data_IF_859876990239
#
_entry.id   IF_859876990239
#
_cell.length_a   1.000
_cell.length_b   1.000
_cell.length_c   1.000
_cell.angle_alpha   90.00
_cell.angle_beta   90.00
_cell.angle_gamma   90.00
#
_symmetry.space_group_name_H-M   'P 1'
#
loop_
_entity.id
_entity.type
_entity.pdbx_description
1 polymer ?
#
# COMPACT_ATOMS: atom_id res chain seq x y z
N UNK A 1 41.66 -7.93 -3.94
CA UNK A 1 42.38 -8.14 -5.53
C UNK A 1 41.47 -8.53 -6.13
N UNK A 2 40.02 -7.81 -6.30
CA UNK A 2 38.91 -7.67 -7.06
C UNK A 2 38.73 -6.20 -8.11
N UNK A 3 39.90 -6.03 -8.55
CA UNK A 3 39.88 -4.59 -9.19
C UNK A 3 40.16 -5.25 -11.08
N UNK A 4 39.96 -6.62 -11.25
CA UNK A 4 40.95 -7.29 -12.35
C UNK A 4 39.50 -7.60 -13.08
N UNK A 5 38.53 -8.02 -12.67
CA UNK A 5 37.25 -8.56 -13.55
C UNK A 5 36.04 -7.93 -14.17
N UNK A 6 36.06 -6.39 -13.36
CA UNK A 6 35.25 -5.62 -14.29
C UNK A 6 35.77 -4.84 -15.41
N UNK A 7 36.92 -4.68 -15.76
CA UNK A 7 37.82 -3.87 -16.70
C UNK A 7 37.83 -4.76 -18.29
N UNK A 8 37.47 -6.20 -18.25
CA UNK A 8 37.96 -6.92 -18.98
C UNK A 8 36.72 -7.40 -20.16
N UNK A 9 35.31 -7.20 -19.77
CA UNK A 9 34.15 -7.64 -20.49
C UNK A 9 32.97 -6.76 -20.40
N UNK A 10 33.14 -5.80 -20.05
CA UNK A 10 31.86 -4.92 -19.99
C UNK A 10 33.02 -3.21 -20.32
N UNK A 11 33.04 -2.99 -21.50
CA UNK A 11 34.01 -1.66 -22.11
C UNK A 11 33.98 -0.30 -21.19
N UNK A 12 35.04 -0.12 -20.94
CA UNK A 12 35.05 1.40 -20.33
C UNK A 12 33.85 2.28 -20.61
N UNK A 13 33.33 2.19 -21.34
CA UNK A 13 31.63 2.70 -21.59
C UNK A 13 30.37 2.44 -20.87
N UNK A 14 30.44 0.62 -21.04
CA UNK A 14 29.34 0.12 -20.17
C UNK A 14 29.61 0.67 -18.68
N UNK A 15 30.51 0.68 -17.90
CA UNK A 15 30.59 0.60 -16.76
C UNK A 15 30.49 2.48 -16.27
N UNK A 16 31.10 3.02 -17.17
CA UNK A 16 31.01 4.85 -17.22
C UNK A 16 29.54 5.64 -16.96
N UNK A 17 28.81 4.17 -17.73
CA UNK A 17 27.26 4.47 -18.51
C UNK A 17 26.72 4.50 -17.07
N UNK A 18 26.57 3.11 -16.41
CA UNK A 18 26.36 2.87 -15.61
C UNK A 18 26.52 3.66 -14.35
N UNK A 19 27.60 3.77 -13.92
CA UNK A 19 27.98 4.87 -12.65
C UNK A 19 27.60 6.36 -13.08
N UNK A 20 27.46 6.72 -13.70
CA UNK A 20 26.83 7.77 -14.83
C UNK A 20 24.78 7.88 -14.43
N UNK A 21 24.38 6.68 -14.70
CA UNK A 21 22.86 6.25 -14.25
C UNK A 21 22.56 6.16 -13.14
N UNK A 22 23.44 5.30 -12.06
CA UNK A 22 23.82 5.72 -10.44
C UNK A 22 23.99 6.98 -10.15
N UNK A 23 24.80 7.90 -10.25
CA UNK A 23 25.22 9.23 -10.14
C UNK A 23 23.71 10.05 -10.69
N UNK A 24 22.88 9.76 -11.61
CA UNK A 24 21.87 11.35 -12.15
C UNK A 24 20.29 10.36 -11.51
N UNK A 25 20.11 9.19 -10.83
CA UNK A 25 19.13 9.01 -10.64
C UNK A 25 19.36 8.56 -8.63
N UNK A 26 20.60 8.47 -8.47
CA UNK A 26 20.68 7.93 -6.79
C UNK A 26 21.80 8.53 -6.07
N UNK A 27 21.03 9.44 -5.45
CA UNK A 27 21.77 10.50 -4.36
C UNK A 27 21.77 9.65 -3.21
N UNK A 28 21.41 8.93 -3.19
CA UNK A 28 21.59 8.03 -0.75
C UNK A 28 21.21 6.60 -1.38
N UNK A 29 21.34 5.65 -2.25
CA UNK A 29 20.92 4.46 -2.02
C UNK A 29 22.37 3.81 -2.01
N UNK A 30 21.98 2.38 -1.06
CA UNK A 30 23.12 1.49 -0.88
C UNK A 30 23.67 0.96 -1.88
N UNK A 31 25.33 1.41 -2.40
CA UNK A 31 25.69 1.38 -3.51
C UNK A 31 26.51 -0.30 -3.66
N UNK A 32 26.51 -0.59 -2.18
CA UNK A 32 27.09 -2.50 -2.53
C UNK A 32 25.48 -3.04 -2.91
N UNK A 33 24.70 -2.68 -2.77
CA UNK A 33 23.06 -3.52 -3.34
C UNK A 33 23.53 -3.51 -4.63
N UNK A 34 23.24 -2.09 -5.04
CA UNK A 34 23.56 -1.76 -6.59
C UNK A 34 24.75 -2.26 -7.11
N UNK A 35 26.35 -3.12 -6.83
CA UNK A 35 26.80 -3.62 -7.03
C UNK A 35 26.82 -5.00 -6.98
N UNK A 36 26.05 -5.73 -6.03
CA UNK A 36 25.36 -6.82 -5.83
C UNK A 36 24.79 -7.01 -7.14
N UNK A 37 23.79 -6.01 -7.47
CA UNK A 37 22.75 -6.39 -8.78
C UNK A 37 23.76 -6.26 -9.94
N UNK A 38 24.52 -5.74 -10.26
CA UNK A 38 25.41 -5.53 -11.68
C UNK A 38 25.99 -6.65 -11.67
N UNK A 39 26.63 -7.56 -10.43
CA UNK A 39 27.37 -8.51 -10.64
C UNK A 39 26.46 -9.50 -10.66
N UNK A 40 25.11 -9.72 -10.22
CA UNK A 40 24.19 -10.66 -10.85
C UNK A 40 23.70 -11.13 -11.91
N UNK A 41 23.63 -9.18 -12.45
CA UNK A 41 23.13 -9.25 -14.14
C UNK A 41 24.53 -10.04 -14.89
N UNK A 42 25.62 -9.62 -14.27
CA UNK A 42 26.70 -9.85 -15.50
C UNK A 42 27.19 -11.75 -15.22
N UNK A 43 26.86 -11.97 -14.16
CA UNK A 43 26.72 -13.34 -13.53
C UNK A 43 26.04 -14.49 -15.19
N UNK A 44 24.56 -13.62 -14.90
CA UNK A 44 23.35 -14.46 -15.10
C UNK A 44 23.63 -14.09 -17.33
N UNK A 45 24.10 -12.81 -17.27
CA UNK A 45 24.45 -12.62 -18.80
C UNK A 45 25.30 -13.91 -19.48
N UNK A 46 26.47 -13.78 -18.50
CA UNK A 46 27.65 -14.75 -19.13
C UNK A 46 26.90 -16.19 -19.02
N UNK A 47 26.34 -16.55 -18.33
CA UNK A 47 25.58 -18.43 -18.40
C UNK A 47 24.46 -18.17 -18.86
N UNK A 48 23.65 -16.74 -19.45
CA UNK A 48 22.61 -16.75 -20.32
C UNK A 48 23.27 -17.43 -22.07
N UNK A 49 24.93 -16.26 -22.17
CA UNK A 49 24.87 -16.59 -23.17
C UNK A 49 25.92 -17.71 -24.02
N UNK A 50 26.56 -18.28 -23.21
CA UNK A 50 26.81 -19.52 -22.83
C UNK A 50 26.34 -20.60 -23.50
N UNK A 51 25.34 -21.04 -22.38
CA UNK A 51 23.89 -21.81 -23.09
C UNK A 51 22.97 -21.44 -24.46
N UNK A 52 22.89 -20.53 -24.69
CA UNK A 52 22.37 -19.49 -25.62
C UNK A 52 22.37 -18.81 -26.90
N UNK A 53 23.78 -18.56 -27.20
CA UNK A 53 24.05 -17.96 -28.00
C UNK A 53 23.71 -18.33 -29.27
N UNK A 54 23.87 -19.63 -29.96
CA UNK A 54 22.75 -19.44 -31.06
C UNK A 54 21.67 -19.03 -31.16
N UNK A 55 20.28 -19.28 -30.35
CA UNK A 55 19.23 -18.83 -30.53
C UNK A 55 19.25 -17.43 -30.44
N UNK A 56 20.15 -16.36 -29.19
CA UNK A 56 19.75 -14.95 -28.94
C UNK A 56 20.65 -14.10 -29.29
N UNK A 57 21.94 -15.12 -30.18
CA UNK A 57 22.82 -13.90 -30.27
C UNK A 57 24.41 -13.94 -29.36
N UNK A 58 24.84 -12.62 -29.04
CA UNK A 58 25.99 -12.23 -28.35
C UNK A 58 24.97 -11.03 -27.55
N UNK A 59 25.94 -10.94 -26.23
CA UNK A 59 25.90 -9.69 -25.48
C UNK A 59 25.68 -8.14 -26.58
N UNK A 60 27.03 -8.30 -27.16
CA UNK A 60 26.96 -7.16 -28.32
C UNK A 60 26.00 -6.69 -29.65
N UNK A 61 24.86 -8.11 -29.57
CA UNK A 61 24.12 -8.21 -30.84
C UNK A 61 22.79 -9.12 -30.40
N UNK A 62 22.18 -8.52 -29.12
CA UNK A 62 21.20 -9.36 -28.84
C UNK A 62 20.52 -8.27 -28.03
N UNK A 63 18.99 -8.63 -27.21
CA UNK A 63 18.26 -7.24 -26.07
C UNK A 63 18.96 -6.75 -25.07
N UNK A 64 20.03 -7.45 -24.64
CA UNK A 64 21.58 -6.67 -23.93
C UNK A 64 22.77 -5.96 -25.17
N UNK A 65 22.09 -5.97 -25.77
CA UNK A 65 22.96 -4.60 -26.79
C UNK A 65 22.21 -2.88 -26.85
N UNK A 66 21.27 -3.22 -25.92
CA UNK A 66 20.46 -2.02 -25.85
C UNK A 66 20.56 -1.11 -24.46
N UNK A 67 20.98 -0.06 -24.69
CA UNK A 67 21.44 0.60 -23.19
C UNK A 67 19.56 0.96 -22.44
N UNK A 68 18.69 0.85 -23.35
CA UNK A 68 17.24 1.24 -22.82
C UNK A 68 17.00 -0.05 -21.34
N UNK A 69 17.61 -1.16 -22.30
CA UNK A 69 17.20 -2.59 -21.34
C UNK A 69 18.06 -2.50 -20.24
N UNK A 70 18.94 -2.14 -20.29
CA UNK A 70 19.86 -2.00 -18.89
C UNK A 70 19.24 -1.26 -18.22
N UNK A 71 18.93 0.23 -18.39
CA UNK A 71 18.51 1.02 -17.50
C UNK A 71 16.93 0.24 -16.80
N UNK A 72 16.25 -0.42 -17.96
CA UNK A 72 15.44 -0.92 -17.22
C UNK A 72 15.22 -1.51 -16.54
N UNK A 73 16.14 -3.18 -16.61
CA UNK A 73 16.86 -3.70 -15.57
C UNK A 73 16.86 -3.26 -14.30
N UNK A 74 18.53 -2.21 -14.41
CA UNK A 74 18.26 -1.39 -13.12
C UNK A 74 17.61 -0.85 -12.40
N UNK A 75 16.91 -0.17 -12.73
CA UNK A 75 15.63 0.37 -12.64
C UNK A 75 14.71 -0.75 -12.09
N UNK A 76 14.61 -1.58 -11.90
CA UNK A 76 13.80 -2.75 -11.49
C UNK A 76 13.61 -3.29 -10.22
N UNK A 77 14.95 -2.67 -9.80
CA UNK A 77 15.70 -3.64 -8.52
C UNK A 77 15.08 -2.33 -7.05
N UNK A 78 14.44 -1.08 -7.34
CA UNK A 78 14.24 -0.20 -6.92
C UNK A 78 12.36 -0.08 -6.47
N UNK A 79 12.17 0.18 -5.10
CA UNK A 79 11.06 1.06 -4.62
C UNK A 79 10.16 1.26 -5.27
N UNK A 80 8.91 0.94 -5.84
CA UNK A 80 8.22 1.96 -6.69
C UNK A 80 8.56 1.69 -8.31
N UNK A 81 9.39 0.71 -8.79
CA UNK A 81 9.39 0.35 -10.04
C UNK A 81 8.15 -0.85 -10.20
N UNK A 82 7.77 -1.14 -11.41
CA UNK A 82 7.07 -2.24 -11.41
C UNK A 82 7.91 -3.40 -11.64
N UNK A 83 7.18 -4.89 -11.38
CA UNK A 83 7.84 -6.12 -11.89
C UNK A 83 8.76 -5.95 -13.27
N UNK A 84 9.93 -6.75 -13.53
CA UNK A 84 10.36 -6.51 -14.69
C UNK A 84 9.24 -8.20 -15.50
N UNK A 85 8.97 -7.50 -16.56
CA UNK A 85 8.22 -8.33 -17.44
C UNK A 85 8.71 -8.24 -19.05
N UNK A 86 8.84 -9.28 -19.87
CA UNK A 86 9.72 -9.71 -20.98
C UNK A 86 8.80 -8.22 -22.02
N UNK A 87 7.92 -8.11 -21.75
CA UNK A 87 7.32 -6.77 -22.90
C UNK A 87 7.71 -5.48 -22.48
N UNK A 88 8.88 -5.13 -21.46
CA UNK A 88 8.97 -3.99 -21.10
C UNK A 88 10.58 -3.41 -21.89
N UNK A 89 10.99 -4.52 -22.54
CA UNK A 89 12.65 -4.08 -23.23
C UNK A 89 12.10 -4.31 -24.46
N UNK A 90 13.23 -3.18 -25.11
CA UNK A 90 12.89 -2.81 -26.36
C UNK A 90 13.66 -3.86 -27.11
N UNK A 91 13.09 -4.64 -27.81
CA UNK A 91 13.53 -5.62 -29.23
C UNK A 91 13.77 -5.39 -30.84
N UNK A 92 13.21 -3.89 -30.96
CA UNK A 92 13.30 -3.46 -32.30
C UNK A 92 15.07 -3.62 -32.56
N UNK A 93 14.73 -4.26 -33.89
CA UNK A 93 16.24 -3.99 -34.04
C UNK A 93 17.12 -5.21 -34.42
N UNK A 94 16.46 -6.17 -33.58
CA UNK A 94 17.07 -7.48 -33.21
C UNK A 94 16.67 -8.75 -34.15
N UNK A 95 17.39 -8.93 -35.31
CA UNK A 95 17.34 -9.55 -36.23
C UNK A 95 16.51 -11.42 -36.25
N UNK A 96 16.04 -11.81 -35.32
CA UNK A 96 15.24 -12.94 -34.38
C UNK A 96 13.63 -12.33 -34.12
N UNK A 97 12.56 -13.69 -34.31
CA UNK A 97 11.53 -12.65 -34.58
C UNK A 97 10.88 -12.29 -33.08
N UNK A 98 10.28 -11.57 -32.70
CA UNK A 98 9.54 -11.11 -31.40
C UNK A 98 9.18 -11.60 -30.54
N UNK A 99 8.63 -12.94 -30.88
CA UNK A 99 8.05 -13.67 -30.01
C UNK A 99 8.95 -14.53 -29.09
N UNK A 100 9.73 -15.43 -30.49
CA UNK A 100 11.14 -15.75 -30.07
C UNK A 100 12.09 -14.85 -28.87
N UNK A 101 12.41 -14.16 -29.43
CA UNK A 101 13.14 -13.11 -28.36
C UNK A 101 12.68 -13.18 -26.61
N UNK A 102 11.06 -13.04 -27.19
CA UNK A 102 9.94 -12.57 -25.79
C UNK A 102 10.71 -13.81 -24.87
N UNK A 103 10.59 -14.87 -25.61
CA UNK A 103 10.99 -16.40 -24.69
C UNK A 103 12.53 -16.15 -24.04
N UNK A 104 13.54 -15.58 -24.84
CA UNK A 104 14.76 -15.50 -24.57
C UNK A 104 15.23 -14.59 -23.27
N UNK A 105 13.92 -13.63 -23.22
CA UNK A 105 14.01 -13.00 -22.44
C UNK A 105 12.98 -13.27 -21.05
N UNK A 106 12.33 -13.60 -21.17
CA UNK A 106 11.88 -14.53 -19.77
C UNK A 106 12.43 -15.06 -19.37
N UNK A 107 12.95 -16.33 -20.01
CA UNK A 107 14.28 -17.14 -19.53
C UNK A 107 15.82 -16.62 -19.22
N UNK A 108 15.69 -15.28 -19.44
CA UNK A 108 16.57 -14.31 -19.19
C UNK A 108 16.48 -13.91 -17.32
N UNK A 109 14.83 -13.22 -17.39
CA UNK A 109 14.03 -12.45 -16.30
C UNK A 109 14.59 -13.74 -14.86
N UNK A 110 13.91 -14.66 -15.90
CA UNK A 110 13.81 -16.10 -14.63
C UNK A 110 14.83 -16.38 -14.15
N UNK A 111 16.49 -16.77 -14.48
CA UNK A 111 17.54 -16.79 -14.20
C UNK A 111 18.39 -16.03 -13.44
N UNK A 112 17.83 -14.46 -13.61
CA UNK A 112 18.56 -13.63 -12.77
C UNK A 112 17.81 -13.00 -12.21
N UNK A 113 16.62 -13.30 -11.72
CA UNK A 113 15.61 -13.59 -10.31
C UNK A 113 15.98 -14.81 -9.84
N UNK A 114 16.76 -16.07 -9.83
CA UNK A 114 17.37 -16.68 -9.28
C UNK A 114 18.54 -16.43 -8.72
N UNK A 115 19.39 -15.96 -9.43
CA UNK A 115 20.80 -15.03 -8.94
C UNK A 115 20.35 -14.23 -8.06
N UNK A 116 19.46 -13.41 -8.08
CA UNK A 116 19.34 -12.45 -6.83
C UNK A 116 18.68 -13.20 -5.79
N UNK A 117 17.88 -14.19 -5.97
CA UNK A 117 17.93 -14.81 -4.50
C UNK A 117 18.85 -15.28 -4.02
N UNK A 118 20.28 -15.76 -4.44
CA UNK A 118 21.45 -15.95 -3.85
C UNK A 118 22.11 -14.85 -2.67
N UNK A 119 21.50 -13.98 -2.67
CA UNK A 119 22.32 -13.10 -2.41
C UNK A 119 21.28 -12.80 -1.24
N UNK A 120 21.61 -12.71 0.23
CA UNK A 120 20.37 -11.93 1.04
C UNK A 120 20.26 -10.83 0.98
N UNK A 121 21.24 -9.77 0.83
CA UNK A 121 20.80 -8.49 0.95
C UNK A 121 20.27 -8.66 -0.40
N UNK A 122 19.89 -8.68 -1.89
CA UNK A 122 18.89 -8.33 -2.97
C UNK A 122 17.86 -9.06 -2.77
N UNK A 123 17.91 -10.27 -1.96
CA UNK A 123 16.50 -11.09 -1.83
C UNK A 123 15.55 -10.34 -0.81
N UNK A 124 16.50 -9.76 0.07
CA UNK A 124 15.35 -9.00 1.09
C UNK A 124 15.07 -7.63 0.44
N UNK A 125 15.87 -7.47 -0.28
CA UNK A 125 15.43 -6.48 -1.53
C UNK A 125 13.68 -6.22 -2.22
N UNK A 126 13.90 -7.32 -2.57
CA UNK A 126 13.34 -8.10 -3.46
C UNK A 126 11.98 -8.21 -2.96
N UNK A 127 11.89 -8.73 -1.67
CA UNK A 127 10.69 -9.44 -0.70
C UNK A 127 9.83 -8.10 -0.36
N UNK A 128 11.01 -6.84 0.11
CA UNK A 128 10.20 -5.86 1.14
C UNK A 128 9.77 -4.91 -0.73
N UNK A 129 10.42 -4.82 -1.57
CA UNK A 129 9.35 -4.21 -2.81
C UNK A 129 8.28 -5.68 -3.21
N UNK A 130 7.98 -6.46 -2.86
CA UNK A 130 6.86 -7.16 -3.11
C UNK A 130 5.70 -6.87 -2.57
N UNK A 131 6.32 -6.98 -0.69
CA UNK A 131 5.36 -6.09 0.04
C UNK A 131 4.96 -4.70 -0.30
N UNK A 132 5.58 -3.68 -0.66
CA UNK A 132 5.28 -2.23 -1.16
C UNK A 132 4.16 -2.41 -2.08
N UNK A 133 4.81 -3.26 -3.26
CA UNK A 133 3.57 -3.23 -4.36
C UNK A 133 2.20 -3.55 -4.24
N UNK A 134 2.55 -4.91 -3.32
CA UNK A 134 1.47 -5.40 -2.93
C UNK A 134 0.43 -4.48 -1.84
N UNK A 135 1.10 -3.95 -0.71
CA UNK A 135 0.17 -2.67 0.21
C UNK A 135 -0.03 -1.54 -0.81
N UNK A 136 0.62 -1.12 -1.40
CA UNK A 136 0.00 0.22 -2.64
C UNK A 136 -0.85 -0.58 -3.21
N UNK A 137 -1.07 -1.71 -4.21
CA UNK A 137 -2.05 -1.87 -4.86
C UNK A 137 -3.37 -1.99 -4.18
N UNK A 138 -3.35 -3.14 -2.99
CA UNK A 138 -4.19 -2.74 -1.69
C UNK A 138 -4.55 -1.45 -1.29
N UNK A 139 -4.21 -0.47 -0.91
CA UNK A 139 -4.17 0.91 -1.15
C UNK A 139 -5.27 1.53 -1.66
N UNK A 140 -5.08 1.14 -3.12
CA UNK A 140 -5.78 1.72 -4.49
C UNK A 140 -7.15 1.02 -4.53
N UNK A 141 -6.72 -0.35 -3.99
CA UNK A 141 -8.21 -1.14 -4.16
C UNK A 141 -8.97 -0.63 -2.84
N UNK A 142 -8.73 -0.34 -1.86
CA UNK A 142 -9.09 0.40 -0.77
C UNK A 142 -9.89 1.63 -1.13
N UNK A 143 -8.92 2.68 -1.99
CA UNK A 143 -9.36 4.09 -2.19
C UNK A 143 -10.77 4.17 -3.45
N UNK A 144 -10.35 3.10 -4.37
CA UNK A 144 -11.72 2.60 -5.39
C UNK A 144 -12.97 2.30 -4.72
N UNK A 145 -12.53 1.20 -3.58
CA UNK A 145 -13.66 1.17 -2.31
C UNK A 145 -14.53 1.71 -1.97
N UNK A 146 -13.74 2.81 -1.57
CA UNK A 146 -14.11 3.86 -0.42
C UNK A 146 -14.53 5.06 -1.55
N UNK A 147 -14.70 5.64 -2.33
CA UNK A 147 -14.96 5.98 -3.44
C UNK A 147 -16.58 5.90 -3.62
N UNK A 148 -15.96 4.93 -4.33
CA UNK A 148 -17.54 3.88 -4.36
C UNK A 148 -18.43 4.00 -3.35
N UNK A 149 -18.22 4.05 -2.12
CA UNK A 149 -19.23 4.05 -1.02
C UNK A 149 -19.40 5.34 -1.24
N UNK A 150 -18.25 6.44 -1.20
CA UNK A 150 -18.83 7.97 -0.86
C UNK A 150 -19.72 8.06 -1.95
N UNK A 151 -19.60 7.83 -3.25
CA UNK A 151 -20.63 8.10 -4.52
C UNK A 151 -21.88 7.86 -4.34
N UNK A 152 -21.75 6.55 -4.08
CA UNK A 152 -23.10 5.49 -3.43
C UNK A 152 -23.73 6.52 -2.15
N UNK A 153 -23.22 6.86 -1.12
CA UNK A 153 -23.79 7.73 -0.02
C UNK A 153 -23.94 9.07 -0.95
N UNK A 154 -23.61 9.55 -1.60
CA UNK A 154 -23.94 11.09 -2.09
C UNK A 154 -25.47 10.79 -2.85
N UNK A 155 -25.27 9.74 -3.83
CA UNK A 155 -26.01 9.27 -4.96
C UNK A 155 -27.68 8.90 -3.95
N UNK A 156 -27.04 8.42 -2.78
CA UNK A 156 -28.79 8.25 -1.84
C UNK A 156 -28.62 9.41 -0.80
N UNK A 157 -28.34 10.38 -0.66
CA UNK A 157 -28.58 11.79 -0.23
C UNK A 157 -29.33 12.44 -1.20
N UNK A 158 -29.13 12.69 -2.53
CA UNK A 158 -29.85 13.55 -3.66
C UNK A 158 -30.59 13.13 -3.83
N UNK A 159 -31.26 11.55 -3.52
CA UNK A 159 -32.15 11.27 -4.09
C UNK A 159 -33.37 11.08 -2.94
N UNK A 160 -33.05 11.27 -1.69
CA UNK A 160 -33.87 11.29 -0.67
C UNK A 160 -33.99 12.56 -0.26
N UNK A 161 -33.58 13.65 -0.82
CA UNK A 161 -33.92 14.93 -1.01
C UNK A 161 -35.36 14.97 -2.09
N UNK A 162 -35.06 14.31 -3.09
CA UNK A 162 -36.04 14.51 -4.31
C UNK A 162 -37.26 14.23 -4.29
N UNK A 163 -37.65 13.26 -2.88
CA UNK A 163 -39.16 11.97 -2.92
C UNK A 163 -39.50 11.87 -1.72
N UNK A 164 -40.79 12.62 -1.52
CA UNK A 164 -41.71 11.85 -0.16
C UNK A 164 -42.54 10.87 -0.96
N UNK A 165 -42.52 10.23 -1.59
CA UNK A 165 -43.36 8.92 -2.59
C UNK A 165 -42.52 7.89 -2.88
N UNK A 166 -42.68 6.80 -2.02
CA UNK A 166 -42.24 5.52 -2.60
C UNK A 166 -42.25 5.22 -3.86
N UNK A 167 -40.82 5.05 -4.71
CA UNK A 167 -40.62 4.70 -5.57
C UNK A 167 -39.14 3.76 -5.34
N UNK A 168 -39.48 2.63 -5.52
CA UNK A 168 -38.21 1.62 -6.19
C UNK A 168 -37.06 2.45 -6.73
N UNK A 169 -36.09 2.54 -6.41
CA UNK A 169 -34.85 3.12 -6.63
C UNK A 169 -34.01 2.23 -7.65
N UNK A 170 -34.41 2.32 -9.11
CA UNK A 170 -33.38 2.06 -9.69
C UNK A 170 -32.13 2.55 -10.17
N UNK A 171 -31.47 2.87 -9.63
CA UNK A 171 -30.46 3.90 -9.67
C UNK A 171 -29.05 2.86 -10.75
N UNK A 172 -29.28 3.54 -12.05
CA UNK A 172 -28.01 3.19 -12.91
C UNK A 172 -26.43 3.90 -12.36
N UNK A 173 -26.03 3.12 -11.40
CA UNK A 173 -24.61 3.44 -11.73
C UNK A 173 -24.04 2.62 -12.42
N UNK A 174 -23.59 3.20 -13.48
CA UNK A 174 -22.51 2.69 -14.63
C UNK A 174 -21.05 2.45 -13.68
N UNK A 175 -21.25 1.18 -13.14
CA UNK A 175 -19.97 0.21 -12.90
C UNK A 175 -19.41 -0.61 -13.57
N UNK A 176 -18.17 -1.01 -13.43
CA UNK A 176 -17.07 -1.85 -14.16
C UNK A 176 -17.09 -2.77 -13.42
N UNK A 177 -18.30 -2.89 -12.53
CA UNK A 177 -18.31 -4.75 -11.79
C UNK A 177 -19.85 -4.34 -11.93
N UNK A 178 -20.38 -5.84 -12.87
CA UNK A 178 -21.49 -5.68 -12.65
C UNK A 178 -22.53 -5.54 -11.84
N UNK A 179 -23.44 -4.94 -12.71
CA UNK A 179 -24.82 -3.72 -11.99
C UNK A 179 -25.17 -4.66 -11.05
N UNK A 180 -25.30 -5.22 -10.44
CA UNK A 180 -26.10 -5.78 -8.76
C UNK A 180 -26.70 -4.58 -8.12
N UNK A 181 -28.19 -4.69 -8.36
CA UNK A 181 -29.13 -3.81 -7.66
C UNK A 181 -28.94 -3.49 -6.21
N UNK A 182 -28.50 -2.70 -5.59
CA UNK A 182 -28.57 -3.01 -3.43
C UNK A 182 -29.77 -2.27 -3.30
N UNK A 183 -30.44 -3.73 -2.29
CA UNK A 183 -31.73 -3.12 -1.46
C UNK A 183 -31.50 -2.97 0.01
N UNK A 184 -32.13 -1.91 0.19
CA UNK A 184 -31.87 -1.69 1.89
C UNK A 184 -32.24 -2.42 2.82
N UNK A 185 -31.97 -2.54 3.80
CA UNK A 185 -32.09 -3.89 5.08
C UNK A 185 -31.26 -4.97 4.71
N UNK A 186 -30.47 -5.59 3.58
CA UNK A 186 -30.28 -6.07 2.93
C UNK A 186 -28.66 -6.26 3.46
N UNK A 187 -28.34 -7.52 4.01
CA UNK A 187 -26.70 -7.82 4.49
C UNK A 187 -25.61 -8.09 3.46
N UNK A 188 -24.70 -7.25 3.36
CA UNK A 188 -23.92 -7.63 1.92
C UNK A 188 -22.16 -8.18 3.30
N UNK A 189 -21.59 -8.80 2.31
CA UNK A 189 -20.26 -9.24 2.43
C UNK A 189 -19.08 -9.01 1.32
N UNK A 190 -17.97 -8.24 1.85
CA UNK A 190 -17.05 -8.32 1.03
C UNK A 190 -15.84 -9.05 1.79
N UNK A 191 -15.24 -10.08 0.75
CA UNK A 191 -13.83 -10.57 1.57
C UNK A 191 -12.92 -9.83 1.17
N UNK A 192 -11.46 -9.39 2.14
CA UNK A 192 -10.30 -9.19 1.42
C UNK A 192 -9.22 -10.30 1.98
N UNK A 193 -8.12 -9.81 0.82
CA UNK A 193 -7.66 -11.30 0.77
C UNK A 193 -5.95 -11.33 1.63
N UNK A 194 -6.29 -10.46 2.49
CA UNK A 194 -5.74 -10.35 3.47
C UNK A 194 -6.30 -11.24 4.94
N UNK A 195 -7.34 -11.46 4.31
CA UNK A 195 -8.36 -12.27 5.45
C UNK A 195 -9.59 -12.01 6.12
N UNK A 196 -9.16 -10.46 6.31
CA UNK A 196 -10.43 -9.47 6.72
C UNK A 196 -11.51 -9.63 5.88
N UNK A 197 -12.78 -8.83 7.10
CA UNK A 197 -13.80 -9.03 5.81
C UNK A 197 -14.80 -7.75 6.12
N UNK A 198 -15.56 -7.29 5.58
CA UNK A 198 -16.39 -5.90 5.87
C UNK A 198 -17.71 -6.74 5.27
N UNK A 199 -18.89 -6.48 6.35
CA UNK A 199 -19.97 -6.59 6.29
C UNK A 199 -20.37 -5.09 6.62
N UNK A 200 -21.60 -5.00 5.46
CA UNK A 200 -22.47 -3.72 5.56
C UNK A 200 -24.04 -4.08 5.48
N UNK A 201 -24.70 -2.95 5.75
CA UNK A 201 -26.32 -3.11 5.57
C UNK A 201 -26.29 -1.53 5.35
N UNK A 202 -27.86 -1.55 3.99
CA UNK A 202 -27.42 -0.13 3.98
C UNK A 202 -29.24 0.17 4.53
N UNK A 203 -29.40 1.35 4.90
CA UNK A 203 -31.04 1.64 5.23
C UNK A 203 -30.98 3.04 4.64
N UNK A 204 -32.59 3.62 4.79
CA UNK A 204 -33.02 4.78 4.43
C UNK A 204 -31.79 6.30 4.68
N UNK A 205 -31.17 6.15 6.39
CA UNK A 205 -30.89 7.09 7.40
C UNK A 205 -29.15 6.65 7.48
N UNK A 206 -28.68 5.43 7.73
CA UNK A 206 -27.75 5.13 8.00
C UNK A 206 -27.07 3.63 6.77
N UNK A 207 -25.29 3.65 6.90
CA UNK A 207 -24.62 2.79 6.79
C UNK A 207 -24.44 1.98 7.90
N UNK A 208 -24.63 0.65 8.11
CA UNK A 208 -24.22 -0.17 9.27
C UNK A 208 -23.11 -0.56 8.81
N UNK A 209 -21.50 -0.69 9.52
CA UNK A 209 -20.66 -1.32 9.09
C UNK A 209 -19.85 -2.14 9.67
N UNK A 210 -19.96 -3.39 9.31
CA UNK A 210 -19.04 -4.22 10.48
C UNK A 210 -17.74 -4.18 9.61
N UNK A 211 -16.14 -4.23 10.50
CA UNK A 211 -14.73 -4.55 10.16
C UNK A 211 -14.46 -5.69 10.83
N UNK A 212 -14.12 -6.97 10.16
CA UNK A 212 -13.94 -8.19 10.79
C UNK A 212 -12.36 -8.03 10.46
N UNK A 213 -11.42 -8.13 11.51
CA UNK A 213 -9.95 -7.99 11.35
C UNK A 213 -9.40 -9.69 10.98
N UNK A 214 -8.02 -9.75 10.36
CA UNK A 214 -7.72 -11.23 10.51
C UNK A 214 -7.68 -11.80 12.00
N UNK A 215 -7.80 -11.18 12.71
CA UNK A 215 -7.80 -12.38 14.31
C UNK A 215 -9.38 -12.20 14.62
N UNK A 216 -9.86 -11.77 14.03
CA UNK A 216 -11.47 -11.92 14.11
C UNK A 216 -12.37 -10.96 15.07
N UNK A 217 -11.36 -10.10 15.54
CA UNK A 217 -11.81 -8.87 16.35
C UNK A 217 -12.51 -8.06 15.52
N UNK A 218 -13.84 -6.88 15.94
CA UNK A 218 -14.90 -6.48 14.82
C UNK A 218 -15.19 -4.98 15.48
N UNK A 219 -14.62 -4.10 14.64
CA UNK A 219 -14.77 -3.00 14.79
C UNK A 219 -16.59 -2.83 13.68
N UNK A 220 -17.52 -1.99 14.83
CA UNK A 220 -19.24 -1.91 14.21
C UNK A 220 -18.75 0.04 14.13
N UNK A 221 -19.58 0.19 13.20
CA UNK A 221 -19.30 1.61 12.72
C UNK A 221 -21.38 2.10 12.04
N UNK A 222 -21.97 2.91 12.58
CA UNK A 222 -22.80 3.54 12.50
C UNK A 222 -22.62 5.17 11.94
N UNK A 223 -22.36 4.92 10.26
CA UNK A 223 -22.43 6.04 9.51
C UNK A 223 -22.86 6.44 8.71
N UNK A 224 -23.82 7.66 8.79
CA UNK A 224 -24.71 8.47 7.80
C UNK A 224 -24.18 8.85 6.60
N UNK A 225 -25.19 9.70 5.39
CA UNK A 225 -24.73 9.84 4.34
C UNK A 225 -23.95 10.89 4.77
N UNK A 226 -23.45 11.68 5.12
CA UNK A 226 -22.67 12.49 5.06
C UNK A 226 -20.83 12.24 5.32
N UNK A 227 -21.19 10.69 5.66
CA UNK A 227 -19.68 10.22 6.42
C UNK A 227 -19.53 10.94 7.66
N UNK A 228 -20.20 10.63 8.80
CA UNK A 228 -20.16 11.52 10.18
C UNK A 228 -20.70 9.81 10.71
N UNK A 229 -19.74 9.59 11.84
CA UNK A 229 -19.68 8.74 12.69
C UNK A 229 -20.67 8.58 13.65
N UNK A 230 -21.84 8.38 13.83
CA UNK A 230 -23.20 8.45 15.06
C UNK A 230 -22.94 7.79 15.81
N UNK A 231 -22.26 6.15 15.73
CA UNK A 231 -22.00 5.29 17.01
C UNK A 231 -20.96 4.73 16.27
N UNK A 232 -20.21 3.83 17.36
CA UNK A 232 -19.19 3.02 16.66
C UNK A 232 -18.73 2.02 17.91
N UNK A 233 -18.72 0.74 17.86
CA UNK A 233 -18.04 -0.25 18.94
C UNK A 233 -16.42 -0.60 18.57
N UNK A 234 -15.97 -0.01 19.05
CA UNK A 234 -14.16 -0.71 19.00
C UNK A 234 -13.95 -2.33 19.28
N UNK A 235 -12.91 -2.72 18.39
CA UNK A 235 -12.63 -4.34 18.26
C UNK A 235 -11.74 -4.49 19.90
N UNK A 236 -11.12 -3.72 20.24
CA UNK A 236 -10.79 -3.78 21.26
C UNK A 236 -10.69 -3.07 22.36
N UNK A 237 -10.73 -3.89 23.96
CA UNK A 237 -10.87 -2.81 24.74
C UNK A 237 -10.22 -1.67 24.95
N UNK A 238 -10.75 -0.86 25.01
CA UNK A 238 -10.22 0.99 25.44
C UNK A 238 -8.78 0.91 25.78
N UNK A 239 -8.23 0.27 27.03
CA UNK A 239 -7.21 0.73 28.12
C UNK A 239 -5.80 -0.71 27.04
N UNK A 240 -6.06 -1.11 26.63
CA UNK A 240 -5.37 -1.25 24.96
C UNK A 240 -4.64 -0.15 24.43
N UNK A 241 -5.41 1.18 24.43
CA UNK A 241 -5.07 1.94 23.15
C UNK A 241 -4.19 2.90 23.65
N UNK A 242 -3.36 3.55 23.00
CA UNK A 242 -2.37 4.50 23.25
C UNK A 242 -3.49 5.97 22.56
N UNK A 243 -3.04 6.82 23.39
CA UNK A 243 -3.59 8.31 22.99
C UNK A 243 -2.29 9.25 22.54
N UNK A 244 -2.40 9.54 21.07
CA UNK A 244 -1.02 10.53 21.27
C UNK A 244 -2.19 12.03 20.54
N UNK A 245 -0.82 12.62 21.43
CA UNK A 245 -1.81 14.19 21.51
C UNK A 245 -0.76 15.35 20.71
N UNK A 246 -1.39 16.11 20.43
CA UNK A 246 -0.34 17.26 19.58
C UNK A 246 0.37 18.28 20.67
N UNK A 247 0.89 17.63 21.36
CA UNK A 247 1.89 18.29 22.75
C UNK A 247 1.89 20.11 22.18
N UNK A 248 1.96 20.44 21.01
CA UNK A 248 2.21 21.91 20.49
C UNK A 248 0.77 23.25 20.95
N UNK A 249 -0.25 21.89 20.58
CA UNK A 249 -1.74 22.41 20.52
C UNK A 249 -2.42 22.20 21.84
N UNK A 250 -1.83 21.84 22.85
CA UNK A 250 -2.09 21.68 23.93
C UNK A 250 -2.45 22.86 24.84
N UNK A 251 -3.26 23.70 25.55
CA UNK A 251 -3.34 24.86 26.32
C UNK A 251 -2.94 24.03 27.80
N UNK A 252 -4.20 23.59 28.16
CA UNK A 252 -4.68 23.10 29.50
C UNK A 252 -4.87 21.27 29.46
N UNK A 253 -4.16 20.57 30.32
CA UNK A 253 -4.15 19.16 31.06
C UNK A 253 -5.00 19.62 32.52
N UNK A 254 -5.88 19.29 32.75
CA UNK A 254 -6.25 19.38 34.51
C UNK A 254 -6.78 17.89 34.87
N UNK A 255 -6.07 17.01 35.61
CA UNK A 255 -6.77 15.91 36.30
C UNK A 255 -7.29 15.76 37.77
N UNK A 256 -8.37 14.78 37.62
CA UNK A 256 -8.87 15.30 38.53
C UNK A 256 -9.03 13.64 38.91
N UNK A 257 -9.45 13.60 40.58
CA UNK A 257 -9.23 12.10 40.90
C UNK A 257 -11.16 11.87 41.34
N UNK A 258 -11.46 10.53 40.85
CA UNK A 258 -13.07 10.31 40.66
C UNK A 258 -13.52 9.60 42.46
N UNK A 259 -14.34 9.81 42.83
CA UNK A 259 -14.97 9.16 44.23
C UNK A 259 -14.24 7.84 44.14
N UNK A 260 -14.90 6.97 43.13
CA UNK A 260 -14.49 5.20 42.58
C UNK A 260 -12.81 4.84 42.89
N UNK A 261 -12.01 6.03 42.80
CA UNK A 261 -10.09 6.13 42.58
C UNK A 261 -10.15 5.79 41.20
N UNK A 262 -11.11 6.23 40.24
CA UNK A 262 -10.51 6.57 38.73
C UNK A 262 -9.90 8.17 38.89
N UNK A 263 -9.20 8.07 37.31
CA UNK A 263 -8.63 9.43 37.38
C UNK A 263 -9.42 9.82 35.90
N UNK A 264 -10.01 11.55 35.87
CA UNK A 264 -10.65 12.41 34.88
C UNK A 264 -9.39 12.82 34.22
N UNK A 265 -8.69 12.91 33.22
CA UNK A 265 -8.34 13.29 32.70
C UNK A 265 -9.03 14.62 31.51
N UNK A 266 -8.75 16.10 31.48
CA UNK A 266 -9.26 16.74 30.54
C UNK A 266 -8.14 17.47 30.16
N UNK A 267 -8.12 17.43 28.96
CA UNK A 267 -7.18 18.13 27.65
C UNK A 267 -8.04 19.12 27.10
N UNK A 268 -7.34 20.61 26.74
CA UNK A 268 -8.07 21.45 26.22
C UNK A 268 -7.07 21.98 25.37
N UNK A 269 -7.16 22.19 23.64
CA UNK A 269 -6.63 22.47 22.65
C UNK A 269 -7.18 23.97 22.18
N UNK A 270 -5.61 24.05 21.62
CA UNK A 270 -6.16 25.58 21.02
C UNK A 270 -6.50 26.46 20.47
N UNK A 271 -7.76 25.50 19.84
CA UNK A 271 -8.60 25.31 18.81
C UNK A 271 -9.62 25.63 19.60
N UNK A 272 -10.26 25.51 20.70
CA UNK A 272 -11.28 25.47 21.73
C UNK A 272 -12.11 24.57 21.84
N UNK A 273 -11.47 22.97 21.33
CA UNK A 273 -12.35 21.55 21.65
C UNK A 273 -11.48 21.55 23.16
N UNK A 274 -12.00 20.09 23.38
CA UNK A 274 -11.82 19.13 24.21
C UNK A 274 -11.75 17.91 24.63
N UNK A 275 -10.85 17.27 24.97
CA UNK A 275 -10.61 15.41 25.50
C UNK A 275 -11.09 15.25 26.99
N UNK A 276 -12.06 14.69 27.43
CA UNK A 276 -11.89 13.74 28.76
C UNK A 276 -12.12 12.65 28.54
N UNK A 277 -10.69 12.34 29.44
CA UNK A 277 -10.44 11.06 29.32
C UNK A 277 -10.70 10.37 30.81
N UNK A 278 -11.08 9.00 30.99
CA UNK A 278 -11.50 8.34 32.37
C UNK A 278 -10.31 7.17 32.27
N UNK A 279 -9.60 7.57 33.32
CA UNK A 279 -8.32 6.35 33.70
C UNK A 279 -8.69 5.19 34.44
N UNK A 280 -8.81 4.11 34.85
CA UNK A 280 -8.44 3.72 36.27
C UNK A 280 -7.60 4.17 36.90
N UNK A 281 -6.72 3.32 38.02
CA UNK A 281 -5.47 3.71 38.94
C UNK A 281 -4.09 3.03 38.47
N UNK A 282 -4.23 2.40 37.69
CA UNK A 282 -3.44 1.75 36.55
C UNK A 282 -2.77 2.52 35.68
N UNK A 283 -3.72 3.45 34.80
CA UNK A 283 -3.10 4.13 34.18
C UNK A 283 -4.33 3.87 33.05
N UNK A 284 -5.06 2.64 32.85
CA UNK A 284 -5.58 2.18 31.64
C UNK A 284 -6.36 3.02 31.44
N UNK A 285 -6.72 3.27 30.12
CA UNK A 285 -8.39 3.89 29.61
C UNK A 285 -9.28 3.23 29.72
N UNK A 286 -10.55 3.50 30.11
CA UNK A 286 -12.05 2.91 30.11
C UNK A 286 -12.85 3.91 30.06
N UNK A 287 -12.89 5.01 29.36
CA UNK A 287 -13.96 6.12 28.78
C UNK A 287 -13.24 7.44 28.09
N UNK A 288 -13.86 7.24 27.00
CA UNK A 288 -13.37 8.96 26.03
C UNK A 288 -14.34 9.48 25.80
N UNK A 289 -14.49 10.92 26.01
CA UNK A 289 -14.87 11.91 25.57
C UNK A 289 -14.50 12.99 24.76
N UNK A 290 -14.59 12.92 23.15
CA UNK A 290 -13.83 13.51 21.90
C UNK A 290 -14.40 14.38 21.78
N UNK A 291 -14.34 15.96 21.77
CA UNK A 291 -15.18 17.18 21.11
C UNK A 291 -14.07 17.65 19.78
N UNK A 292 -13.13 16.71 18.78
CA UNK A 292 -12.19 16.93 18.10
C UNK A 292 -12.31 15.80 17.17
N UNK A 293 -11.72 15.99 16.13
CA UNK A 293 -11.24 14.95 14.81
C UNK A 293 -10.50 14.13 15.29
N UNK A 294 -10.66 13.05 15.75
CA UNK A 294 -9.74 11.73 15.79
C UNK A 294 -9.45 10.69 14.80
N UNK A 295 -8.08 10.49 14.73
CA UNK A 295 -7.69 9.11 13.95
C UNK A 295 -7.81 8.06 14.62
N UNK A 296 -7.98 6.56 14.63
CA UNK A 296 -7.88 5.24 15.34
C UNK A 296 -7.68 4.92 14.46
N UNK A 297 -6.36 3.52 14.63
CA UNK A 297 -5.50 2.70 13.86
C UNK A 297 -5.85 1.40 15.05
N UNK A 298 -6.54 0.67 14.49
CA UNK A 298 -7.21 -0.92 15.23
C UNK A 298 -5.93 -1.62 15.30
N UNK A 299 -4.84 -1.57 14.85
CA UNK A 299 -3.84 -2.68 13.93
C UNK A 299 -2.93 -2.26 15.46
N UNK A 300 -2.45 -1.00 15.52
CA UNK A 300 -1.55 -0.33 16.29
C UNK A 300 -1.93 0.10 17.30
N UNK A 301 -3.63 -0.07 17.90
CA UNK A 301 -4.04 0.21 19.17
C UNK A 301 -3.69 1.52 19.46
N UNK A 302 -4.07 2.50 18.79
CA UNK A 302 -3.63 4.06 18.65
C UNK A 302 -4.61 5.12 18.11
N UNK A 303 -4.53 5.85 18.84
CA UNK A 303 -5.83 6.78 18.81
C UNK A 303 -4.99 8.00 18.48
N UNK A 304 -4.63 8.94 17.41
CA UNK A 304 -4.24 10.32 17.11
C UNK A 304 -5.22 11.35 17.03
N UNK A 305 -5.13 12.09 17.90
CA UNK A 305 -6.24 13.60 18.11
C UNK A 305 -5.28 14.65 16.74
N UNK A 306 -6.24 14.85 15.95
CA UNK A 306 -5.81 15.42 14.72
C UNK A 306 -5.97 17.24 15.51
N UNK A 307 -5.17 17.96 14.52
CA UNK A 307 -5.33 19.41 15.06
C UNK A 307 -6.21 19.62 13.55
N UNK A 308 -6.99 21.06 13.83
CA UNK A 308 -8.08 21.37 12.94
C UNK A 308 -7.17 22.73 12.59
#
# INVERSE_FOLDING_TARGET
MIEGILTGVLGNGAYNFLEKLIKKYFIQEDEEVIQLFITAINTVSAGFFDKYVEDYGTKESSFLSVEKNWELLIRSIFYGSKELREEDFVLNGIGIDKAEILIGVRKFIDMLQLEIKKSWKLDKVLSEKKHITDSEKNHKELKEKLSFLEELITGLVINNQASTKEKKVESDIVTGLNSESFEFGKKYKIQIESGASINYMLTNELAYVEYIFEDGATAYYEVDYSGSVRDSKFPYPLEEYQINFPEKSLIERKTMNLPNGNVQEIVRFRWGKYLSIIKDSQGHILNMDAQCRIEVDHRNKKITIMEE
#
